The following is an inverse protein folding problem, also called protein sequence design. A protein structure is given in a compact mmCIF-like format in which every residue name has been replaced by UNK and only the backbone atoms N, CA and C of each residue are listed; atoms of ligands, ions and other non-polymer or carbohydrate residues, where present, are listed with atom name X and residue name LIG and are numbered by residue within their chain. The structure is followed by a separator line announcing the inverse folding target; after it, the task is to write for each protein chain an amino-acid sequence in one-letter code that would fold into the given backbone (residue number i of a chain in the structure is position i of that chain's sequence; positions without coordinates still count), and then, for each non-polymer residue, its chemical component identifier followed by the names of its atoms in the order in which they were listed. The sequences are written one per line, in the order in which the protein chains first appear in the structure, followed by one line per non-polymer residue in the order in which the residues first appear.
data_IF_162503336205
#
_entry.id   IF_162503336205
#
_cell.length_a   1.000
_cell.length_b   1.000
_cell.length_c   1.000
_cell.angle_alpha   90.00
_cell.angle_beta   90.00
_cell.angle_gamma   90.00
#
_symmetry.space_group_name_H-M   'P 1'
#
loop_
_entity.id
_entity.type
_entity.pdbx_description
1 polymer ?
#
# COMPACT_ATOMS: atom_id res chain seq x y z
N UNK A 1 -11.17 14.01 16.90
CA UNK A 1 -9.92 14.18 16.96
C UNK A 1 -9.30 13.40 18.05
N UNK A 2 -8.19 12.62 17.01
CA UNK A 2 -7.09 11.64 17.56
C UNK A 2 -5.73 11.74 16.65
N UNK A 3 -5.14 13.15 16.79
CA UNK A 3 -4.00 13.53 16.31
C UNK A 3 -3.05 13.59 17.19
N UNK A 4 -2.48 12.65 18.14
CA UNK A 4 -1.98 12.49 19.34
C UNK A 4 -0.43 12.80 18.73
N UNK A 5 0.51 13.12 19.01
CA UNK A 5 1.50 13.00 18.36
C UNK A 5 2.27 12.77 18.31
N UNK A 6 2.78 11.33 17.42
CA UNK A 6 2.92 10.15 17.04
C UNK A 6 2.49 8.95 16.59
N UNK A 7 1.16 10.08 15.49
CA UNK A 7 0.84 8.70 15.11
C UNK A 7 1.62 8.28 13.63
N UNK A 8 2.21 6.71 13.72
CA UNK A 8 3.27 5.93 12.86
C UNK A 8 2.34 5.17 11.70
N UNK A 9 2.20 5.90 10.58
CA UNK A 9 1.67 5.08 9.38
C UNK A 9 2.68 3.83 8.82
N UNK A 10 2.46 3.03 8.74
CA UNK A 10 3.35 1.84 7.60
C UNK A 10 1.80 1.76 6.50
N UNK A 11 2.69 2.06 5.35
CA UNK A 11 2.40 2.16 4.23
C UNK A 11 3.00 0.83 3.70
N UNK A 12 1.85 -0.45 3.05
CA UNK A 12 2.27 -1.41 2.52
C UNK A 12 1.53 -1.45 0.61
N UNK A 13 2.62 -1.20 0.17
CA UNK A 13 2.64 -1.41 -1.24
C UNK A 13 2.22 -3.18 -1.75
N UNK A 14 1.27 -3.19 -2.08
CA UNK A 14 0.96 -4.95 -2.47
C UNK A 14 0.01 -4.26 -3.88
N UNK A 15 0.81 -5.86 -4.51
CA UNK A 15 0.04 -5.90 -5.99
C UNK A 15 -1.40 -6.17 -6.28
N UNK A 16 -1.91 -7.05 -5.44
CA UNK A 16 -3.02 -7.76 -5.79
C UNK A 16 -4.15 -7.27 -4.45
N UNK A 17 -5.28 -6.30 -5.28
CA UNK A 17 -6.26 -6.16 -4.01
C UNK A 17 -6.91 -7.66 -3.24
N UNK A 18 -7.36 -8.52 -3.98
CA UNK A 18 -7.56 -9.77 -3.13
C UNK A 18 -6.80 -10.31 -1.91
N UNK A 19 -5.78 -10.07 -2.36
CA UNK A 19 -4.83 -10.52 -1.18
C UNK A 19 -4.92 -9.53 -0.05
N UNK A 20 -4.86 -7.83 0.23
CA UNK A 20 -5.35 -6.82 0.77
C UNK A 20 -5.97 -7.29 1.46
N UNK A 21 -7.01 -7.56 1.00
CA UNK A 21 -8.75 -7.73 1.73
C UNK A 21 -8.15 -8.59 2.47
N UNK A 22 -7.70 -10.20 2.25
CA UNK A 22 -7.56 -11.11 3.22
C UNK A 22 -6.47 -10.58 4.21
N UNK A 23 -5.25 -9.67 4.52
CA UNK A 23 -4.56 -9.54 4.86
C UNK A 23 -5.04 -8.68 5.90
N UNK A 24 -5.77 -7.21 5.81
CA UNK A 24 -6.91 -6.77 6.66
C UNK A 24 -7.57 -7.34 6.95
N UNK A 25 -8.10 -8.47 6.51
CA UNK A 25 -9.57 -9.45 7.54
C UNK A 25 -8.41 -9.96 8.81
N UNK A 26 -7.71 -9.79 8.41
CA UNK A 26 -6.52 -10.95 9.92
C UNK A 26 -5.90 -9.52 10.54
N UNK A 27 -5.07 -8.50 9.88
CA UNK A 27 -4.47 -7.50 10.82
C UNK A 27 -5.60 -7.10 11.81
N UNK A 28 -6.95 -6.79 11.76
CA UNK A 28 -8.20 -5.79 12.11
C UNK A 28 -8.44 -7.08 13.40
N UNK A 29 -7.94 -7.88 13.49
CA UNK A 29 -8.12 -8.77 14.71
C UNK A 29 -7.14 -7.88 16.04
N UNK A 30 -6.22 -7.51 15.34
CA UNK A 30 -5.20 -7.00 16.23
C UNK A 30 -5.78 -5.80 17.52
N UNK A 31 -6.23 -6.01 18.35
CA UNK A 31 -6.55 -4.66 19.15
C UNK A 31 -5.40 -3.53 19.21
N UNK A 32 -6.04 -2.38 18.88
CA UNK A 32 -5.23 -0.96 18.67
C UNK A 32 -4.41 -0.58 17.28
N UNK A 33 -4.94 -2.05 16.41
CA UNK A 33 -4.26 -1.61 15.24
C UNK A 33 -5.49 -1.33 14.13
N UNK A 34 -5.56 0.14 13.91
CA UNK A 34 -6.45 0.01 12.48
C UNK A 34 -5.76 -0.07 11.12
N UNK A 35 -6.76 -0.81 10.43
CA UNK A 35 -6.20 -1.17 9.36
C UNK A 35 -7.29 -0.84 8.19
N UNK A 36 -6.75 -0.67 7.03
CA UNK A 36 -7.65 0.25 6.18
C UNK A 36 -6.32 -0.43 5.25
N UNK A 37 -7.62 -0.54 3.73
CA UNK A 37 -6.86 -0.37 2.06
C UNK A 37 -7.27 0.58 0.94
N UNK A 38 -6.73 1.50 0.15
CA UNK A 38 -7.10 2.32 -0.55
C UNK A 38 -8.06 1.57 -1.37
N UNK A 39 -9.48 2.34 -1.77
CA UNK A 39 -10.45 1.67 -2.36
C UNK A 39 -11.43 0.44 -2.12
N UNK A 40 -11.66 0.21 -0.80
CA UNK A 40 -12.14 -0.30 0.20
C UNK A 40 -13.92 0.02 0.18
N UNK A 41 -13.28 1.61 0.39
CA UNK A 41 -15.15 2.58 0.27
C UNK A 41 -14.42 3.83 0.55
N UNK A 42 -15.26 4.82 -0.11
CA UNK A 42 -14.99 5.97 -0.20
C UNK A 42 -15.07 6.76 1.49
N UNK A 43 -16.08 6.43 2.57
CA UNK A 43 -15.54 6.29 3.82
C UNK A 43 -14.01 5.76 4.12
N UNK A 44 -13.47 5.19 3.88
CA UNK A 44 -12.28 4.21 4.16
C UNK A 44 -11.60 5.25 3.98
N UNK A 45 -11.39 5.69 2.60
CA UNK A 45 -9.98 6.26 1.96
C UNK A 45 -10.15 7.58 2.54
N UNK A 46 -11.25 8.77 2.86
CA UNK A 46 -11.38 9.97 3.81
C UNK A 46 -10.87 9.27 4.60
N UNK A 47 -10.67 8.12 5.74
CA UNK A 47 -10.40 8.15 6.90
C UNK A 47 -8.65 8.10 6.84
N UNK A 48 -8.25 7.60 5.57
CA UNK A 48 -6.98 7.20 5.13
C UNK A 48 -6.48 8.87 5.31
N UNK A 49 -7.23 9.58 4.42
CA UNK A 49 -6.77 10.68 3.99
C UNK A 49 -6.74 11.35 5.11
N UNK A 50 -7.50 11.42 6.26
CA UNK A 50 -7.66 11.92 7.32
C UNK A 50 -5.92 11.86 8.37
N UNK A 51 -5.33 10.36 8.16
CA UNK A 51 -4.58 9.45 9.40
C UNK A 51 -5.16 8.97 10.53
N UNK A 52 -6.89 8.70 9.99
CA UNK A 52 -7.13 7.87 11.05
C UNK A 52 -6.58 6.03 10.94
N UNK A 53 -5.73 5.87 10.01
CA UNK A 53 -5.45 4.55 9.74
C UNK A 53 -3.93 4.01 9.98
N UNK A 54 -3.53 3.06 10.90
CA UNK A 54 -2.28 3.27 11.45
C UNK A 54 -1.38 2.11 10.18
N UNK A 55 -2.02 0.70 10.07
CA UNK A 55 -1.71 -0.05 8.96
C UNK A 55 -2.25 0.21 7.77
N UNK A 56 -1.87 1.27 6.42
CA UNK A 56 -2.40 1.12 4.85
C UNK A 56 -2.00 -0.02 3.81
N UNK A 57 -2.82 -0.41 3.19
CA UNK A 57 -2.40 -1.36 2.27
C UNK A 57 -2.53 -0.17 0.81
N UNK A 58 -1.72 -0.15 -0.10
CA UNK A 58 -2.20 0.62 -1.42
C UNK A 58 -1.45 -0.13 -2.40
N UNK A 59 -2.01 -0.03 -3.89
CA UNK A 59 -1.34 -0.73 -5.05
C UNK A 59 -0.31 0.34 -5.14
N UNK A 60 0.50 -0.27 -6.04
CA UNK A 60 1.67 0.47 -6.72
C UNK A 60 1.10 1.88 -7.94
N UNK A 61 0.15 1.65 -8.68
CA UNK A 61 -0.89 2.29 -9.10
C UNK A 61 -0.79 3.80 -8.44
N UNK A 62 -1.48 3.24 -7.21
CA UNK A 62 -1.97 4.64 -6.21
C UNK A 62 -0.76 5.20 -5.59
N UNK A 63 0.15 4.39 -5.24
CA UNK A 63 1.41 5.22 -5.01
C UNK A 63 2.19 6.17 -5.69
N UNK A 64 2.34 5.51 -6.95
CA UNK A 64 3.19 6.60 -8.22
C UNK A 64 2.50 6.89 -8.86
N UNK A 65 1.43 6.51 -9.61
CA UNK A 65 0.28 6.97 -10.83
C UNK A 65 -0.88 7.91 -10.11
N UNK A 66 -0.88 8.14 -8.98
CA UNK A 66 -2.43 8.97 -8.67
C UNK A 66 -1.95 10.43 -7.67
N UNK A 67 -1.26 11.57 -8.69
CA UNK A 67 -0.90 12.53 -7.70
C UNK A 67 -1.70 13.23 -6.22
N UNK A 68 -3.37 13.03 -6.43
CA UNK A 68 -3.86 13.56 -5.50
C UNK A 68 -3.18 12.58 -4.37
N UNK A 69 -3.14 11.14 -4.21
CA UNK A 69 -2.92 10.17 -3.20
C UNK A 69 -1.13 10.12 -3.04
N UNK A 70 -0.24 10.85 -3.94
CA UNK A 70 0.75 11.25 -3.06
C UNK A 70 1.25 12.23 -2.20
N UNK A 71 0.49 13.03 -2.92
CA UNK A 71 -0.31 14.65 -1.67
C UNK A 71 -0.32 14.01 -0.22
N UNK A 72 -1.48 13.00 -0.86
CA UNK A 72 -2.38 12.36 0.64
C UNK A 72 -0.90 11.94 1.68
N UNK A 73 -0.35 10.76 1.09
CA UNK A 73 0.87 10.75 1.70
C UNK A 73 2.03 10.74 2.15
N UNK A 74 2.36 11.85 1.55
CA UNK A 74 3.01 13.10 2.21
C UNK A 74 2.34 13.74 3.31
N UNK A 75 1.10 14.00 3.49
CA UNK A 75 0.74 14.96 4.71
C UNK A 75 0.82 14.04 5.59
N UNK A 76 0.65 12.68 5.33
CA UNK A 76 0.49 11.51 6.82
C UNK A 76 2.24 11.40 7.54
N UNK A 77 2.06 11.31 8.53
CA UNK A 77 3.93 10.85 9.20
C UNK A 77 3.97 9.37 8.89
N UNK A 78 4.24 8.75 7.56
CA UNK A 78 4.82 7.64 7.20
C UNK A 78 6.00 7.31 7.54
N UNK A 79 5.97 6.18 8.62
CA UNK A 79 7.89 6.30 8.83
C UNK A 79 8.29 5.05 8.34
N UNK A 80 7.12 3.90 7.51
CA UNK A 80 7.51 2.57 7.18
C UNK A 80 6.68 2.44 5.72
N UNK A 81 7.59 2.13 5.24
CA UNK A 81 7.24 1.77 3.80
C UNK A 81 7.41 0.28 3.33
N UNK A 82 6.64 -0.91 3.10
CA UNK A 82 6.84 -2.24 2.98
C UNK A 82 6.59 -2.36 1.40
N UNK A 83 7.16 -2.89 1.03
CA UNK A 83 6.80 -3.71 -0.71
C UNK A 83 6.89 -5.01 -0.60
N UNK A 84 5.20 -5.58 -0.36
CA UNK A 84 4.84 -6.80 -1.05
C UNK A 84 5.21 -7.70 -2.06
N UNK A 85 5.45 -8.47 -2.08
CA UNK A 85 5.79 -9.57 -3.65
C UNK A 85 6.85 -8.59 -4.45
N UNK A 86 8.05 -8.40 -3.58
CA UNK A 86 8.84 -7.57 -4.10
C UNK A 86 9.44 -8.11 -5.71
N UNK A 87 9.33 -9.54 -5.93
CA UNK A 87 9.69 -10.14 -7.36
C UNK A 87 9.30 -10.06 -7.95
N UNK A 88 7.89 -9.25 -7.82
CA UNK A 88 7.16 -8.64 -9.33
C UNK A 88 7.77 -7.75 -9.85
N UNK A 89 8.82 -6.92 -8.81
CA UNK A 89 9.26 -5.71 -9.13
C UNK A 89 9.96 -5.50 -10.69
N UNK A 90 10.80 -7.00 -10.96
CA UNK A 90 11.56 -7.46 -12.19
C UNK A 90 10.13 -7.89 -12.96
N UNK A 91 9.40 -8.60 -13.06
CA UNK A 91 8.19 -8.75 -14.41
C UNK A 91 7.51 -7.12 -14.24
N UNK A 92 7.52 -6.17 -13.63
CA UNK A 92 7.04 -4.84 -14.15
C UNK A 92 7.64 -4.11 -15.17
N UNK A 93 9.11 -3.82 -14.48
CA UNK A 93 10.43 -3.10 -15.57
C UNK A 93 10.70 -4.05 -17.20
N UNK A 94 9.99 -5.30 -16.78
CA UNK A 94 10.30 -5.93 -18.23
C UNK A 94 8.76 -5.39 -18.81
N UNK A 95 7.77 -5.42 -18.68
CA UNK A 95 6.92 -5.05 -19.63
C UNK A 95 6.38 -3.72 -20.10
N UNK A 96 7.68 -2.79 -19.66
CA UNK A 96 7.40 -1.63 -20.13
C UNK A 96 8.54 -1.27 -21.49
N UNK A 97 9.54 -1.99 -21.47
CA UNK A 97 10.48 -1.85 -22.88
C UNK A 97 11.66 -3.00 -22.76
N UNK A 98 11.10 -3.70 -23.63
CA UNK A 98 12.40 -5.12 -23.90
C UNK A 98 11.67 -6.18 -24.86
N UNK A 99 12.25 -6.15 -26.14
CA UNK A 99 11.92 -6.66 -26.99
C UNK A 99 13.16 -7.67 -26.84
N UNK A 100 12.90 -9.12 -26.48
CA UNK A 100 13.90 -10.40 -26.60
C UNK A 100 14.98 -10.13 -25.67
N UNK A 101 15.17 -10.32 -24.76
CA UNK A 101 16.05 -11.25 -24.17
C UNK A 101 15.40 -12.84 -23.07
N UNK A 102 15.51 -13.73 -23.45
CA UNK A 102 15.41 -15.35 -23.43
C UNK A 102 16.07 -15.43 -21.65
N UNK A 103 15.48 -15.82 -20.65
CA UNK A 103 16.42 -16.09 -19.75
C UNK A 103 15.45 -17.48 -19.16
N UNK A 104 16.72 -18.90 -19.07
CA UNK A 104 15.75 -20.27 -18.28
C UNK A 104 16.03 -20.17 -17.26
N UNK A 105 15.41 -20.30 -15.99
CA UNK A 105 14.65 -20.43 -15.33
C UNK A 105 15.72 -21.34 -14.41
N UNK A 106 16.67 -21.11 -13.71
CA UNK A 106 16.81 -21.91 -12.46
C UNK A 106 17.11 -20.70 -11.17
N UNK A 107 16.81 -20.96 -9.65
CA UNK A 107 16.54 -20.73 -8.85
C UNK A 107 18.06 -20.86 -8.02
#
# INVERSE_FOLDING_TARGET
MNQGPGSVHVLVCSPLIALMKDQTKKMSRISHLNVGYKGESVHMDEKIKRGDIDLIYASPETLVGEPEWRTAFQGLNVTLIVVDEFHTIYTWSFGTSCTSAVYDGKW
#
